data_IF_767627685222
#
_entry.id   IF_767627685222
#
_cell.length_a   1.000
_cell.length_b   1.000
_cell.length_c   1.000
_cell.angle_alpha   90.00
_cell.angle_beta   90.00
_cell.angle_gamma   90.00
#
_symmetry.space_group_name_H-M   'P 1'
#
loop_
_entity.id
_entity.type
_entity.pdbx_description
1 polymer ?
#
# COMPACT_ATOMS: atom_id res chain seq x y z
N UNK A 1 14.52 -3.27 -6.21
CA UNK A 1 14.25 -1.87 -6.44
C UNK A 1 13.19 -1.01 -5.34
N UNK A 2 13.90 -0.08 -5.18
CA UNK A 2 13.43 0.75 -4.17
C UNK A 2 11.89 1.34 -4.79
N UNK A 3 10.81 0.96 -4.27
CA UNK A 3 9.81 1.77 -5.14
C UNK A 3 9.71 3.18 -4.46
N UNK A 4 9.28 4.37 -5.36
CA UNK A 4 8.78 5.11 -5.50
C UNK A 4 7.77 5.89 -4.45
N UNK A 5 6.89 5.51 -4.51
CA UNK A 5 5.60 5.47 -3.52
C UNK A 5 5.23 4.01 -2.59
N UNK A 6 5.82 4.58 -1.38
CA UNK A 6 5.58 4.35 -0.12
C UNK A 6 4.87 5.29 1.44
N UNK A 7 4.28 4.39 2.06
CA UNK A 7 3.30 4.54 3.07
C UNK A 7 4.06 5.29 4.32
N UNK A 8 5.68 4.98 3.88
CA UNK A 8 6.50 5.88 5.17
C UNK A 8 7.18 7.02 4.77
N UNK A 9 6.62 7.61 3.22
CA UNK A 9 6.86 9.20 3.11
C UNK A 9 5.86 9.50 3.28
N UNK A 10 5.16 10.22 4.54
CA UNK A 10 4.12 10.67 4.24
C UNK A 10 3.30 11.63 3.03
N UNK A 11 4.52 12.63 2.49
CA UNK A 11 3.85 13.36 1.21
C UNK A 11 2.95 12.47 0.49
N UNK A 12 3.16 11.21 0.31
CA UNK A 12 2.17 10.58 -0.90
C UNK A 12 0.95 9.77 0.19
N UNK A 13 0.32 9.88 1.38
CA UNK A 13 -0.76 9.75 1.79
C UNK A 13 -1.81 10.73 1.38
N UNK A 14 -1.62 12.03 1.43
CA UNK A 14 -2.73 12.75 1.43
C UNK A 14 -3.18 12.51 -0.36
N UNK A 15 -2.33 12.81 -1.64
CA UNK A 15 -2.82 12.91 -2.60
C UNK A 15 -3.39 11.54 -3.04
N UNK A 16 -3.30 10.79 -2.46
CA UNK A 16 -3.56 9.12 -2.87
C UNK A 16 -5.11 8.16 -1.89
N UNK A 17 -4.82 9.07 -0.96
CA UNK A 17 -6.34 8.73 0.09
C UNK A 17 -6.90 9.69 0.69
N UNK A 18 -6.60 11.05 0.11
CA UNK A 18 -7.18 11.84 0.90
C UNK A 18 -7.43 12.28 2.45
N UNK A 19 -6.69 11.10 2.62
CA UNK A 19 -6.27 11.55 4.36
C UNK A 19 -4.86 11.90 4.55
N UNK A 20 -4.94 13.07 6.02
CA UNK A 20 -3.94 13.15 6.64
C UNK A 20 -2.92 11.96 7.04
N UNK A 21 -1.91 11.88 7.56
CA UNK A 21 -0.81 10.73 8.01
C UNK A 21 -1.23 10.60 8.92
N UNK A 22 -1.70 11.19 9.92
CA UNK A 22 -2.48 10.93 11.56
C UNK A 22 -3.94 9.79 11.04
N UNK A 23 -4.84 10.57 10.26
CA UNK A 23 -5.87 9.74 9.78
C UNK A 23 -5.28 8.57 9.41
N UNK A 24 -4.85 8.49 8.25
CA UNK A 24 -3.80 7.53 7.84
C UNK A 24 -3.83 6.07 9.19
N UNK A 25 -2.81 6.66 9.69
CA UNK A 25 -2.17 5.87 10.85
C UNK A 25 -3.70 5.27 11.64
N UNK A 26 -4.73 5.96 12.15
CA UNK A 26 -5.95 5.00 12.47
C UNK A 26 -6.39 4.18 12.07
N UNK A 27 -6.68 4.47 10.47
CA UNK A 27 -7.09 3.56 9.38
C UNK A 27 -6.69 2.11 9.22
N UNK A 28 -4.76 2.30 9.77
CA UNK A 28 -3.82 0.96 9.60
C UNK A 28 -4.16 0.26 10.81
N UNK A 29 -4.18 1.53 12.15
CA UNK A 29 -4.35 0.57 13.27
C UNK A 29 -5.74 -0.30 13.34
N UNK A 30 -7.30 0.53 12.57
CA UNK A 30 -8.67 -0.43 13.15
C UNK A 30 -8.26 -1.67 11.80
N UNK A 31 -7.58 -1.35 10.73
CA UNK A 31 -7.19 -2.42 9.73
C UNK A 31 -6.78 -3.88 10.33
N UNK A 32 -5.57 -3.27 11.25
CA UNK A 32 -4.67 -4.42 11.86
C UNK A 32 -5.46 -5.30 12.93
N UNK A 33 -6.76 -4.29 13.78
CA UNK A 33 -7.84 -5.30 14.18
C UNK A 33 -8.63 -6.09 13.88
N UNK A 34 -9.12 -5.55 12.97
CA UNK A 34 -9.55 -6.21 11.84
C UNK A 34 -9.41 -7.39 11.15
N UNK A 35 -7.62 -7.30 11.55
CA UNK A 35 -7.19 -8.82 10.68
C UNK A 35 -7.10 -8.71 9.41
N UNK A 36 -6.62 -7.64 8.98
CA UNK A 36 -6.42 -7.47 7.11
C UNK A 36 -4.53 -7.15 7.28
N UNK A 37 -3.80 -7.94 8.32
CA UNK A 37 -2.34 -7.90 7.80
C UNK A 37 -2.11 -9.54 8.79
N UNK A 38 -2.65 -10.14 8.05
CA UNK A 38 -2.69 -11.83 8.09
C UNK A 38 -0.82 -11.92 7.85
N UNK A 39 -0.36 -13.31 9.11
CA UNK A 39 0.72 -13.63 8.92
C UNK A 39 1.13 -14.79 8.07
N UNK A 40 1.56 -14.23 6.54
CA UNK A 40 1.62 -15.05 5.29
C UNK A 40 2.61 -16.20 5.67
N UNK A 41 2.12 -17.59 5.96
CA UNK A 41 3.01 -18.46 6.58
C UNK A 41 4.04 -18.37 4.47
N UNK A 42 5.08 -18.01 4.48
CA UNK A 42 6.08 -18.93 3.26
C UNK A 42 6.69 -17.93 2.88
N UNK A 43 6.61 -16.21 3.14
CA UNK A 43 7.17 -15.70 2.47
C UNK A 43 7.35 -14.17 2.89
N UNK A 44 8.50 -13.66 3.66
CA UNK A 44 8.24 -12.50 4.35
C UNK A 44 8.66 -11.17 3.91
N UNK A 45 8.57 -11.33 2.50
CA UNK A 45 8.48 -10.33 1.41
C UNK A 45 7.26 -9.56 0.91
N UNK A 46 6.38 -9.73 1.74
CA UNK A 46 5.04 -9.18 1.14
C UNK A 46 5.21 -7.38 1.93
N UNK A 47 4.22 -6.86 -0.08
CA UNK A 47 4.15 -5.38 0.69
C UNK A 47 3.89 -4.95 1.96
N UNK A 48 4.45 -4.12 2.66
CA UNK A 48 3.41 -3.87 4.20
C UNK A 48 2.21 -3.71 3.92
N UNK A 49 1.60 -3.34 5.11
CA UNK A 49 -0.20 -3.16 4.95
C UNK A 49 0.09 -2.19 4.77
N UNK A 50 0.73 -0.59 5.10
CA UNK A 50 0.24 0.40 4.97
C UNK A 50 0.29 0.50 3.14
N UNK A 51 1.53 -0.15 2.61
CA UNK A 51 2.13 0.10 1.46
C UNK A 51 0.79 -0.59 0.64
N UNK A 52 0.55 -1.51 1.24
CA UNK A 52 -1.23 -2.14 0.52
C UNK A 52 -2.14 -1.67 0.11
N UNK A 53 -2.60 -0.82 1.06
CA UNK A 53 -3.34 0.34 1.41
C UNK A 53 -3.61 1.72 0.67
N UNK A 54 -1.70 2.12 0.42
CA UNK A 54 -1.59 3.31 -0.60
C UNK A 54 -1.54 2.74 -1.81
N UNK A 55 -1.30 1.23 -1.80
CA UNK A 55 -1.31 0.86 -3.58
C UNK A 55 -2.76 1.07 -3.89
N UNK A 56 -3.82 0.10 -3.17
CA UNK A 56 -5.69 -0.02 -3.42
C UNK A 56 -5.99 1.40 -3.87
N UNK A 57 -5.45 2.85 -3.08
CA UNK A 57 -5.69 3.54 -3.18
C UNK A 57 -5.33 4.49 -4.62
N UNK A 58 -3.95 4.17 -4.88
CA UNK A 58 -3.76 4.60 -5.81
C UNK A 58 -4.51 4.11 -7.21
N UNK A 59 -4.53 2.97 -6.89
CA UNK A 59 -5.24 1.83 -8.04
C UNK A 59 -6.93 2.75 -8.51
N UNK A 60 -7.03 2.99 -7.20
CA UNK A 60 -8.61 3.50 -6.97
C UNK A 60 -8.83 5.07 -7.89
N UNK A 61 -7.58 6.17 -6.97
CA UNK A 61 -7.61 7.33 -7.35
C UNK A 61 -6.74 7.63 -8.96
N UNK A 62 -6.39 6.44 -9.80
CA UNK A 62 -5.54 7.06 -10.93
C UNK A 62 -6.27 5.77 -11.94
N UNK A 63 -5.57 6.17 -13.60
CA UNK A 63 -6.09 5.31 -13.92
C UNK A 63 -5.14 4.59 -14.68
N UNK A 64 -4.17 3.80 -13.54
CA UNK A 64 -2.60 3.46 -14.05
C UNK A 64 -3.53 2.17 -13.91
N UNK A 65 -2.72 0.97 -14.39
CA UNK A 65 -3.01 -0.22 -14.29
C UNK A 65 -2.21 -1.03 -13.14
N UNK A 66 -2.43 -1.99 -12.77
CA UNK A 66 -1.40 -2.72 -11.56
C UNK A 66 -0.39 -3.26 -12.38
N UNK A 67 -0.11 -2.85 -13.35
CA UNK A 67 1.14 -3.45 -13.80
C UNK A 67 2.43 -2.28 -14.10
N UNK A 68 1.58 -0.95 -13.97
CA UNK A 68 2.39 0.30 -14.31
C UNK A 68 1.98 0.74 -13.16
N UNK A 69 1.50 0.22 -11.72
CA UNK A 69 1.29 0.78 -10.28
C UNK A 69 2.49 -0.25 -9.40
N UNK A 70 2.50 -1.68 -9.67
CA UNK A 70 3.43 -2.91 -9.18
C UNK A 70 4.69 -2.15 -9.28
N UNK A 71 5.39 -1.34 -10.44
CA UNK A 71 7.19 -1.32 -9.78
C UNK A 71 7.14 0.35 -9.17
N UNK A 72 6.06 1.08 -9.15
CA UNK A 72 6.12 2.35 -8.33
C UNK A 72 6.34 1.94 -6.96
N UNK A 73 5.79 0.92 -6.32
CA UNK A 73 6.01 0.36 -5.17
C UNK A 73 7.17 -0.84 -4.80
N UNK A 74 8.00 -0.71 -5.98
CA UNK A 74 9.13 -1.89 -6.25
C UNK A 74 8.86 -3.06 -5.82
N UNK A 75 7.74 -3.64 -6.32
CA UNK A 75 7.13 -4.74 -6.19
C UNK A 75 6.89 -5.67 -7.90
N UNK A 76 6.61 -6.74 -8.09
CA UNK A 76 6.03 -7.47 -8.89
C UNK A 76 4.46 -7.01 -9.26
N UNK A 77 3.82 -7.40 -10.23
CA UNK A 77 2.76 -7.46 -10.87
C UNK A 77 1.92 -8.52 -10.01
N UNK A 78 2.94 -9.97 -10.06
CA UNK A 78 1.97 -10.48 -9.24
C UNK A 78 2.38 -10.88 -7.56
N UNK A 79 3.06 -9.83 -7.29
CA UNK A 79 3.16 -9.56 -5.53
C UNK A 79 2.38 -8.60 -5.91
N UNK A 80 2.00 -7.44 -6.08
CA UNK A 80 0.89 -5.81 -6.09
C UNK A 80 -0.64 -6.91 -6.08
N UNK A 81 -0.74 -7.79 -7.18
CA UNK A 81 -2.37 -8.91 -7.08
C UNK A 81 -2.76 -9.49 -5.76
N UNK A 82 -1.80 -9.79 -4.66
CA UNK A 82 -1.70 -10.89 -3.81
C UNK A 82 -2.48 -10.01 -2.13
#
# INVERSE_FOLDING_TARGET
MSGVLTASEPSWIAPFTGLSPRQFGKLITALRREGADPVRRGRPWGLPLEDRVLLVAAYWRTNLTLRQLAPLFGVSKSAANR
#
